data_IF_689108735709
#
_entry.id   IF_689108735709
#
_cell.length_a   1.000
_cell.length_b   1.000
_cell.length_c   1.000
_cell.angle_alpha   90.00
_cell.angle_beta   90.00
_cell.angle_gamma   90.00
#
_symmetry.space_group_name_H-M   'P 1'
#
loop_
_entity.id
_entity.type
_entity.pdbx_description
1 polymer ?
#
# COMPACT_ATOMS: atom_id res chain seq x y z
N UNK A 1 -29.91 16.36 -1.26
CA UNK A 1 -28.78 16.23 -1.95
C UNK A 1 -27.36 16.29 -1.64
N UNK A 2 -26.52 15.37 -0.56
CA UNK A 2 -25.63 15.96 -0.44
C UNK A 2 -24.21 15.57 -1.40
N UNK A 3 -23.79 16.58 -1.46
CA UNK A 3 -22.63 16.41 -2.94
C UNK A 3 -21.67 15.96 -1.88
N UNK A 4 -21.18 14.57 -2.62
CA UNK A 4 -19.97 13.90 -2.33
C UNK A 4 -18.44 14.19 -2.46
N UNK A 5 -18.40 15.87 -1.56
CA UNK A 5 -17.11 16.40 -1.43
C UNK A 5 -15.76 15.25 -1.39
N UNK A 6 -15.94 14.37 -0.86
CA UNK A 6 -14.73 13.86 -0.87
C UNK A 6 -14.45 13.43 -1.99
N UNK A 7 -15.05 12.61 -3.17
CA UNK A 7 -14.50 12.24 -4.21
C UNK A 7 -14.05 12.64 -5.54
N UNK A 8 -15.13 14.07 -5.45
CA UNK A 8 -14.47 15.39 -6.21
C UNK A 8 -13.18 15.96 -5.73
N UNK A 9 -12.83 15.79 -4.33
CA UNK A 9 -11.44 16.50 -3.96
C UNK A 9 -10.73 15.78 -4.65
N UNK A 10 -10.43 13.95 -4.39
CA UNK A 10 -9.57 13.11 -4.79
C UNK A 10 -9.47 13.08 -6.21
N UNK A 11 -10.52 13.34 -6.97
CA UNK A 11 -10.50 13.25 -8.48
C UNK A 11 -9.54 14.44 -8.81
N UNK A 12 -9.98 15.26 -8.31
CA UNK A 12 -8.79 16.96 -8.51
C UNK A 12 -7.57 17.07 -8.59
N UNK A 13 -7.34 16.29 -7.23
CA UNK A 13 -5.69 15.96 -6.65
C UNK A 13 -5.24 14.80 -7.08
N UNK A 14 -5.99 14.04 -8.12
CA UNK A 14 -5.24 13.14 -8.60
C UNK A 14 -4.88 13.57 -10.01
N UNK A 15 -5.44 13.94 -10.75
CA UNK A 15 -5.57 15.13 -11.95
C UNK A 15 -4.71 15.98 -12.12
N UNK A 16 -4.08 16.57 -10.71
CA UNK A 16 -3.30 17.72 -10.90
C UNK A 16 -1.88 17.65 -10.69
N UNK A 17 -1.63 15.82 -9.60
CA UNK A 17 -0.10 15.57 -10.13
C UNK A 17 0.17 14.93 -11.02
N UNK A 18 0.91 16.12 -11.70
CA UNK A 18 1.84 15.51 -12.97
C UNK A 18 3.69 15.02 -12.46
N UNK A 19 2.99 13.38 -12.56
CA UNK A 19 4.23 12.71 -12.30
C UNK A 19 4.67 12.75 -13.05
N UNK A 20 6.48 13.30 -12.51
CA UNK A 20 7.42 13.81 -13.42
C UNK A 20 7.95 12.61 -14.14
N UNK A 21 8.23 12.74 -15.37
CA UNK A 21 9.02 11.36 -15.83
C UNK A 21 10.08 10.73 -14.79
N UNK A 22 10.35 9.88 -14.74
CA UNK A 22 11.56 8.70 -13.94
C UNK A 22 12.19 7.58 -15.03
N UNK A 23 13.12 7.25 -14.27
CA UNK A 23 13.98 6.21 -15.37
C UNK A 23 13.75 5.28 -14.67
N UNK A 24 13.96 3.77 -14.64
CA UNK A 24 14.07 2.44 -13.78
C UNK A 24 15.60 2.89 -13.43
N UNK A 25 16.02 2.21 -12.28
CA UNK A 25 17.31 1.77 -12.37
C UNK A 25 18.75 0.87 -13.05
N UNK A 26 19.42 0.96 -13.19
CA UNK A 26 20.60 0.10 -13.95
C UNK A 26 19.64 -1.42 -13.57
N UNK A 27 20.32 -2.37 -14.24
CA UNK A 27 20.40 -3.71 -14.14
C UNK A 27 19.07 -4.02 -13.80
N UNK A 28 19.05 -5.37 -13.73
CA UNK A 28 17.87 -6.38 -13.55
C UNK A 28 17.25 -6.06 -11.99
N UNK A 29 16.10 -5.79 -12.39
CA UNK A 29 15.27 -5.89 -10.83
C UNK A 29 14.86 -6.94 -10.72
N UNK A 30 14.80 -7.19 -9.51
CA UNK A 30 14.26 -8.75 -8.58
C UNK A 30 13.03 -8.49 -8.67
N UNK A 31 12.36 -9.60 -9.27
CA UNK A 31 10.65 -10.02 -9.20
C UNK A 31 10.02 -11.08 -8.71
N UNK A 32 10.67 -11.54 -7.43
CA UNK A 32 10.21 -12.83 -6.95
C UNK A 32 8.91 -13.08 -6.43
N UNK A 33 7.98 -13.61 -7.00
CA UNK A 33 6.86 -13.19 -6.16
C UNK A 33 6.05 -12.06 -6.60
N UNK A 34 6.47 -10.74 -7.39
CA UNK A 34 5.34 -9.19 -6.95
C UNK A 34 4.98 -8.49 -8.31
N UNK A 35 4.45 -8.22 -8.32
CA UNK A 35 3.70 -6.78 -8.94
C UNK A 35 4.83 -5.97 -9.81
N UNK A 36 6.30 -6.19 -8.36
CA UNK A 36 6.79 -4.79 -9.21
C UNK A 36 8.21 -5.73 -9.27
N UNK A 37 9.22 -5.27 -9.93
CA UNK A 37 10.63 -5.12 -10.08
C UNK A 37 11.25 -4.34 -8.89
N UNK A 38 12.00 -4.63 -7.92
CA UNK A 38 12.64 -4.01 -7.03
C UNK A 38 14.16 -4.19 -6.98
N UNK A 39 14.81 -2.99 -6.86
CA UNK A 39 16.36 -2.67 -6.78
C UNK A 39 16.75 -2.33 -5.46
N UNK A 40 17.35 -2.38 -5.03
CA UNK A 40 18.50 -1.43 -3.88
C UNK A 40 19.17 -0.62 -4.17
N UNK A 41 19.12 0.69 -3.82
CA UNK A 41 19.80 1.70 -4.34
C UNK A 41 21.48 1.64 -4.18
N UNK A 42 22.41 2.22 -4.90
CA UNK A 42 23.32 2.06 -5.00
C UNK A 42 24.41 2.54 -3.95
N UNK A 43 23.59 3.32 -2.51
CA UNK A 43 23.77 3.33 -1.44
C UNK A 43 23.62 2.59 -0.01
N UNK A 44 22.81 1.59 -0.72
CA UNK A 44 22.38 0.90 0.03
C UNK A 44 21.31 1.00 0.99
N UNK A 45 20.70 2.72 1.05
CA UNK A 45 19.68 3.03 1.85
C UNK A 45 18.34 2.56 1.68
N UNK A 46 18.08 2.50 0.36
CA UNK A 46 16.54 2.59 -0.19
C UNK A 46 16.25 1.32 -1.38
N UNK A 47 14.84 0.98 -0.68
CA UNK A 47 14.46 0.05 -1.99
C UNK A 47 13.83 0.89 -3.08
N UNK A 48 13.84 1.13 -4.32
CA UNK A 48 12.83 0.85 -5.43
C UNK A 48 12.44 0.05 -5.79
N UNK A 49 11.01 0.17 -6.33
CA UNK A 49 9.96 -0.16 -6.76
C UNK A 49 9.43 0.34 -8.01
N UNK A 50 9.29 -1.19 -9.04
CA UNK A 50 8.31 -0.33 -9.86
C UNK A 50 7.69 -1.21 -10.55
N UNK A 51 5.74 -0.31 -10.17
CA UNK A 51 5.14 -1.55 -10.83
C UNK A 51 5.29 -2.12 -12.31
N UNK A 52 4.58 -3.08 -12.07
CA UNK A 52 4.33 -3.62 -13.75
C UNK A 52 3.17 -3.05 -14.43
N UNK A 53 4.02 -2.78 -15.76
CA UNK A 53 3.17 -2.26 -16.38
C UNK A 53 1.09 -2.77 -16.58
N UNK A 54 0.43 -2.03 -15.93
CA UNK A 54 -0.66 -1.93 -16.12
C UNK A 54 -1.22 -2.67 -14.23
N UNK A 55 -0.26 -2.92 -13.31
CA UNK A 55 -0.11 -3.90 -12.23
C UNK A 55 0.06 -2.79 -10.62
N UNK A 56 -0.87 -2.46 -10.77
CA UNK A 56 -0.37 -1.46 -9.39
C UNK A 56 -0.78 -1.70 -8.23
N UNK A 57 -0.10 -3.00 -7.68
CA UNK A 57 -0.21 -3.49 -6.48
C UNK A 57 -1.71 -4.36 -6.42
N UNK A 58 -1.71 -5.80 -5.63
CA UNK A 58 -3.05 -6.09 -5.29
C UNK A 58 -3.50 -5.26 -4.70
N UNK A 59 -5.33 -5.59 -4.27
CA UNK A 59 -6.12 -4.72 -3.49
C UNK A 59 -7.01 -5.87 -2.36
N UNK A 60 -7.45 -5.50 -1.37
CA UNK A 60 -8.60 -6.02 -0.85
C UNK A 60 -9.62 -6.03 -1.42
N UNK A 61 -10.34 -7.07 -1.60
CA UNK A 61 -10.98 -7.67 -2.46
C UNK A 61 -10.85 -8.42 -3.08
N UNK A 62 -12.16 -8.69 -4.10
CA UNK A 62 -11.91 -9.68 -5.00
C UNK A 62 -10.27 -9.54 -5.74
N UNK A 63 -9.61 -11.10 -6.45
CA UNK A 63 -8.76 -11.37 -6.97
C UNK A 63 -8.19 -9.86 -8.13
N UNK A 64 -7.68 -8.57 -8.41
CA UNK A 64 -7.57 -7.54 -8.50
C UNK A 64 -6.60 -6.94 -8.51
N UNK A 65 -5.71 -6.23 -9.39
CA UNK A 65 -4.86 -5.02 -9.16
C UNK A 65 -5.54 -3.80 -8.37
N UNK A 66 -5.27 -3.15 -7.77
CA UNK A 66 -5.79 -1.63 -7.81
C UNK A 66 -5.48 -1.03 -9.14
N UNK A 67 -6.20 0.46 -8.76
CA UNK A 67 -5.93 1.49 -9.96
C UNK A 67 -4.57 2.24 -9.71
N UNK A 68 -4.22 3.11 -10.47
CA UNK A 68 -3.21 3.71 -10.14
C UNK A 68 -3.63 4.88 -9.09
N UNK A 69 -4.82 5.77 -9.20
CA UNK A 69 -4.90 5.98 -8.16
C UNK A 69 -5.09 5.66 -6.57
N UNK A 70 -6.19 3.92 -6.50
CA UNK A 70 -6.12 3.12 -5.29
C UNK A 70 -4.68 3.43 -4.80
N UNK A 71 -3.33 3.22 -5.38
CA UNK A 71 -1.84 2.75 -5.47
C UNK A 71 -1.46 3.87 -5.09
N UNK A 72 -1.73 5.27 -5.43
CA UNK A 72 -1.13 6.55 -4.70
C UNK A 72 -1.78 6.79 -3.64
N UNK A 73 -2.91 6.58 -3.19
CA UNK A 73 -3.59 6.81 -2.17
C UNK A 73 -3.20 5.81 -0.75
N UNK A 74 -2.99 4.46 -1.13
CA UNK A 74 -2.14 3.46 -0.48
C UNK A 74 -1.15 4.01 -0.01
N UNK A 75 0.12 4.34 -0.84
CA UNK A 75 1.14 5.56 -0.31
C UNK A 75 0.94 6.26 0.93
N UNK A 76 0.07 7.02 0.44
CA UNK A 76 -0.24 8.50 1.19
C UNK A 76 -0.81 7.62 2.22
N UNK A 77 -1.33 7.23 2.63
CA UNK A 77 -2.06 6.38 4.07
C UNK A 77 -1.22 5.87 4.75
N UNK A 78 -0.06 5.38 4.35
CA UNK A 78 0.73 4.27 4.73
C UNK A 78 1.97 5.58 5.71
N UNK A 79 2.16 6.80 4.75
CA UNK A 79 2.91 7.52 5.30
C UNK A 79 2.48 7.95 6.69
N UNK A 80 1.06 8.24 6.22
CA UNK A 80 0.01 9.22 7.46
C UNK A 80 -0.01 7.69 9.05
N UNK A 81 0.01 6.81 8.47
CA UNK A 81 -0.99 5.95 9.57
C UNK A 81 0.38 5.20 10.21
N UNK A 82 1.79 4.85 9.29
CA UNK A 82 2.77 4.11 9.88
C UNK A 82 4.27 4.78 9.26
N UNK A 83 4.33 5.77 9.01
CA UNK A 83 5.47 6.49 8.84
C UNK A 83 6.49 6.19 8.18
N UNK A 84 6.17 5.34 6.84
CA UNK A 84 7.18 4.66 6.29
C UNK A 84 7.76 5.46 5.42
N UNK A 85 7.59 6.66 5.39
CA UNK A 85 8.69 7.44 4.16
C UNK A 85 8.94 6.47 2.60
N UNK A 86 7.41 6.32 2.46
CA UNK A 86 7.49 5.86 0.88
C UNK A 86 6.87 7.05 0.25
N UNK A 87 8.02 6.95 -0.98
CA UNK A 87 7.82 8.36 -1.92
C UNK A 87 7.90 7.65 -3.22
N UNK A 88 7.13 9.07 -4.19
CA UNK A 88 6.88 8.55 -5.22
C UNK A 88 7.93 9.44 -6.05
N UNK A 89 8.87 8.63 -6.88
CA UNK A 89 10.10 8.94 -7.59
C UNK A 89 9.24 9.82 -9.24
N UNK A 90 8.46 8.88 -10.05
CA UNK A 90 7.73 9.11 -11.06
C UNK A 90 7.10 8.16 -11.78
N UNK A 91 7.12 8.67 -13.02
CA UNK A 91 6.17 7.39 -13.79
C UNK A 91 7.56 6.99 -14.81
N UNK A 92 7.26 5.92 -15.88
CA UNK A 92 7.83 5.20 -17.20
C UNK A 92 7.11 4.91 -17.80
N UNK A 93 7.14 4.75 -18.88
CA UNK A 93 6.12 4.60 -20.07
C UNK A 93 4.98 5.21 -20.27
N UNK A 94 4.16 4.98 -21.26
CA UNK A 94 2.80 5.14 -21.24
C UNK A 94 1.30 4.99 -21.41
N UNK A 95 0.13 4.98 -21.38
CA UNK A 95 -0.83 4.37 -21.76
C UNK A 95 -1.01 3.32 -20.75
N UNK A 96 -1.22 2.27 -21.63
CA UNK A 96 -1.16 0.66 -20.86
C UNK A 96 0.12 0.21 -20.14
N UNK A 97 1.49 0.88 -20.71
CA UNK A 97 3.22 0.36 -20.90
C UNK A 97 3.26 1.19 -19.37
N UNK A 98 2.22 2.30 -18.86
CA UNK A 98 2.67 3.39 -17.49
C UNK A 98 3.03 2.20 -16.43
N UNK A 99 4.07 2.60 -15.89
CA UNK A 99 4.49 2.02 -14.60
C UNK A 99 5.00 3.46 -13.14
N UNK A 100 4.92 2.88 -11.96
CA UNK A 100 5.04 3.61 -10.79
C UNK A 100 6.43 3.57 -10.42
N UNK A 101 7.00 4.45 -10.55
CA UNK A 101 8.50 4.26 -9.79
C UNK A 101 8.32 4.92 -8.38
N UNK A 102 8.29 4.24 -7.15
CA UNK A 102 8.57 4.63 -5.65
C UNK A 102 10.02 4.27 -5.24
N UNK A 103 9.95 4.84 -4.29
CA UNK A 103 11.25 4.37 -3.33
C UNK A 103 10.93 4.29 -1.74
N UNK A 104 11.68 3.69 -0.96
CA UNK A 104 11.57 3.81 0.67
C UNK A 104 12.54 3.40 0.94
N UNK A 105 12.73 3.74 2.35
CA UNK A 105 13.82 3.43 3.14
C UNK A 105 14.30 1.54 3.27
N UNK A 106 15.35 1.40 3.19
CA UNK A 106 16.10 -0.13 3.07
C UNK A 106 15.92 -0.35 5.12
N UNK A 107 14.54 -1.47 4.77
CA UNK A 107 14.68 -1.47 6.73
C UNK A 107 15.59 -2.58 6.98
N UNK A 108 16.14 -2.41 7.91
CA UNK A 108 16.97 -3.86 8.69
C UNK A 108 16.62 -4.14 9.83
N UNK A 109 16.27 -5.44 10.44
CA UNK A 109 15.75 -6.28 11.41
C UNK A 109 15.36 -7.60 11.18
N UNK A 110 14.74 -8.05 12.02
CA UNK A 110 13.91 -9.20 11.88
C UNK A 110 12.80 -8.91 11.18
N UNK A 111 11.90 -9.76 10.42
CA UNK A 111 10.65 -10.07 10.15
C UNK A 111 9.77 -10.39 11.62
N UNK A 112 8.70 -9.30 12.13
CA UNK A 112 8.08 -9.85 13.04
C UNK A 112 6.99 -10.90 12.91
N UNK A 113 6.90 -11.65 14.07
CA UNK A 113 5.83 -12.70 14.55
C UNK A 113 4.58 -11.82 13.99
N UNK A 114 3.38 -12.84 13.73
CA UNK A 114 2.08 -12.78 13.66
C UNK A 114 1.43 -12.27 14.94
N UNK A 115 2.48 -12.62 15.98
CA UNK A 115 1.67 -12.12 17.31
C UNK A 115 2.27 -10.75 17.96
N UNK A 116 3.63 -10.56 17.35
CA UNK A 116 3.88 -8.63 17.31
C UNK A 116 2.77 -8.42 16.22
N UNK A 117 2.58 -8.61 15.23
CA UNK A 117 1.65 -7.64 14.31
C UNK A 117 0.49 -7.81 14.59
N UNK A 118 -0.36 -8.97 15.35
CA UNK A 118 -1.95 -8.64 15.97
C UNK A 118 -1.59 -7.26 17.18
N UNK A 119 -0.59 -7.82 17.88
CA UNK A 119 -0.38 -6.42 19.02
C UNK A 119 -0.55 -4.87 18.76
N UNK A 120 0.49 -4.85 17.65
CA UNK A 120 0.63 -3.36 16.81
C UNK A 120 0.00 -3.06 15.96
N UNK A 121 -1.64 -3.88 15.70
CA UNK A 121 -2.46 -3.76 14.87
C UNK A 121 -3.68 -3.21 15.94
N UNK A 122 -3.87 -3.90 17.41
CA UNK A 122 -4.77 -3.79 18.16
C UNK A 122 -4.59 -2.20 19.12
N UNK A 123 -2.90 -2.21 19.10
CA UNK A 123 -2.47 -0.75 19.56
C UNK A 123 -2.80 0.45 18.99
N UNK A 124 -3.28 0.28 17.70
CA UNK A 124 -3.52 1.32 16.97
C UNK A 124 -5.09 1.59 16.84
N UNK A 125 -5.73 0.44 17.50
CA UNK A 125 -7.42 0.28 17.22
C UNK A 125 -7.94 -0.42 16.12
N UNK A 126 -7.04 -0.81 15.67
CA UNK A 126 -7.29 -1.88 14.49
C UNK A 126 -8.26 -2.97 15.55
N UNK A 127 -9.42 -3.40 14.80
CA UNK A 127 -10.22 -4.28 14.52
C UNK A 127 -9.50 -5.88 13.83
N UNK A 128 -9.39 -7.19 14.13
CA UNK A 128 -9.34 -8.13 13.53
C UNK A 128 -10.62 -8.88 12.96
N UNK A 129 -10.05 -9.16 11.59
CA UNK A 129 -11.50 -9.68 10.87
C UNK A 129 -11.01 -10.99 10.53
N UNK A 130 -11.60 -11.91 10.03
CA UNK A 130 -11.08 -13.16 9.23
C UNK A 130 -12.71 -12.96 8.24
N UNK A 131 -12.34 -12.51 6.53
CA UNK A 131 -12.71 -12.27 5.68
C UNK A 131 -13.14 -13.58 4.51
N UNK A 132 -13.87 -13.58 3.63
CA UNK A 132 -13.72 -13.90 2.55
C UNK A 132 -12.56 -13.69 1.45
N UNK A 133 -12.13 -12.76 1.40
CA UNK A 133 -10.26 -12.33 0.93
C UNK A 133 -9.85 -12.22 1.64
N UNK A 134 -9.62 -12.87 2.48
CA UNK A 134 -8.30 -12.90 3.53
C UNK A 134 -8.69 -12.25 4.84
N UNK A 135 -7.52 -12.73 5.50
CA UNK A 135 -7.27 -11.94 7.18
C UNK A 135 -7.54 -10.15 6.92
N UNK A 136 -8.12 -9.57 7.67
CA UNK A 136 -8.29 -8.04 7.23
C UNK A 136 -8.21 -7.39 8.81
N UNK A 137 -7.77 -6.07 8.92
CA UNK A 137 -7.82 -5.28 10.00
C UNK A 137 -7.97 -4.33 9.72
N UNK A 138 -9.51 -3.69 10.72
CA UNK A 138 -10.48 -2.31 10.39
C UNK A 138 -10.84 -1.81 11.26
N UNK A 139 -10.50 -0.55 11.20
CA UNK A 139 -10.74 0.75 12.50
C UNK A 139 -11.81 1.63 11.86
N UNK A 140 -13.23 1.46 12.71
CA UNK A 140 -14.14 1.83 12.44
C UNK A 140 -14.47 3.44 12.64
N UNK A 141 -13.05 4.18 13.57
CA UNK A 141 -13.43 5.73 13.29
C UNK A 141 -13.53 6.56 12.32
N UNK A 142 -12.66 5.81 11.26
CA UNK A 142 -11.98 6.54 10.05
C UNK A 142 -11.96 5.88 9.37
N UNK A 143 -12.74 4.26 9.18
CA UNK A 143 -12.85 3.49 8.30
C UNK A 143 -11.47 2.90 7.09
N UNK A 144 -10.66 2.78 8.26
CA UNK A 144 -9.55 2.28 7.72
C UNK A 144 -9.38 0.74 7.49
N UNK A 145 -8.97 0.59 6.50
CA UNK A 145 -8.71 -1.23 5.98
C UNK A 145 -7.63 -1.47 5.78
N UNK A 146 -6.76 -2.72 6.70
CA UNK A 146 -5.76 -2.96 6.28
C UNK A 146 -5.80 -4.12 5.97
N UNK A 147 -4.82 -5.21 4.96
CA UNK A 147 -4.36 -6.37 5.13
C UNK A 147 -3.88 -6.48 4.46
N UNK A 148 -3.58 -7.90 4.30
CA UNK A 148 -1.27 -8.79 3.80
C UNK A 148 -1.16 -8.01 5.04
N UNK A 149 -1.17 -7.75 6.21
CA UNK A 149 -0.34 -7.98 7.25
C UNK A 149 0.56 -9.09 7.88
N UNK A 150 1.19 -9.10 7.02
CA UNK A 150 2.27 -10.68 6.89
C UNK A 150 3.86 -10.05 7.32
N UNK A 151 4.50 -11.11 8.23
CA UNK A 151 5.71 -10.74 8.47
C UNK A 151 6.66 -10.53 7.14
N UNK A 152 6.20 -11.54 6.07
CA UNK A 152 7.32 -10.79 4.98
C UNK A 152 6.91 -9.37 4.34
N UNK A 153 5.75 -8.68 5.23
CA UNK A 153 5.80 -7.33 4.59
C UNK A 153 6.06 -6.60 5.68
N UNK A 154 6.76 -6.75 6.75
CA UNK A 154 6.73 -6.04 7.72
C UNK A 154 8.28 -6.37 8.30
N UNK A 155 8.95 -5.11 8.78
CA UNK A 155 10.69 -5.39 9.55
C UNK A 155 10.26 -4.86 11.12
N UNK A 156 10.39 -5.47 11.83
CA UNK A 156 10.89 -5.70 13.42
C UNK A 156 12.06 -4.78 13.06
N UNK A 157 12.34 -2.93 13.38
CA UNK A 157 13.20 -2.23 13.76
C UNK A 157 13.26 -1.95 15.29
N UNK A 158 14.61 -1.61 15.54
CA UNK A 158 14.60 -0.72 17.14
C UNK A 158 13.64 -0.24 17.27
N UNK A 159 12.69 0.89 16.30
CA UNK A 159 12.09 1.56 16.55
C UNK A 159 10.88 1.31 16.49
N UNK A 160 10.26 -0.03 16.35
CA UNK A 160 9.23 -0.83 16.18
C UNK A 160 9.03 -1.82 14.71
N UNK A 161 7.86 -2.05 14.33
CA UNK A 161 7.61 -2.85 13.45
C UNK A 161 7.50 -1.88 12.53
N UNK A 162 7.95 -1.38 11.32
CA UNK A 162 7.95 -0.94 10.01
C UNK A 162 7.20 -1.77 8.67
N UNK A 163 6.09 -1.68 8.49
CA UNK A 163 5.47 -2.08 7.27
C UNK A 163 5.90 -1.63 6.09
N UNK A 164 6.31 -2.74 5.01
CA UNK A 164 6.68 -1.56 4.07
C UNK A 164 5.89 -2.28 2.64
N UNK A 165 5.22 -3.46 2.34
CA UNK A 165 4.06 -3.39 1.63
C UNK A 165 2.78 -4.01 2.16
N UNK A 166 2.30 -3.24 3.42
CA UNK A 166 0.59 -3.46 3.85
C UNK A 166 -0.47 -3.19 2.78
N UNK A 167 -1.67 -3.63 2.86
CA UNK A 167 -2.28 -2.58 1.89
C UNK A 167 -3.46 -2.55 2.87
N UNK A 168 -2.99 -1.24 2.41
CA UNK A 168 -4.18 0.17 3.35
C UNK A 168 -5.08 0.89 2.61
N UNK A 169 -6.56 1.09 2.91
CA UNK A 169 -7.27 1.57 2.09
C UNK A 169 -8.31 2.07 2.88
N UNK A 170 -9.26 2.99 2.47
CA UNK A 170 -10.78 3.74 2.91
C UNK A 170 -11.69 2.49 2.31
N UNK A 171 -12.60 1.55 2.12
CA UNK A 171 -13.45 0.99 1.61
C UNK A 171 -14.67 1.39 1.64
N UNK A 172 -15.72 1.35 0.16
CA UNK A 172 -16.59 1.12 0.25
C UNK A 172 -17.61 0.26 0.87
N UNK A 173 -18.83 1.23 1.65
CA UNK A 173 -19.47 0.53 2.74
C UNK A 173 -20.10 -1.07 1.96
N UNK A 174 -20.30 -1.26 0.86
CA UNK A 174 -20.34 -2.03 -0.26
C UNK A 174 -19.68 -3.18 0.07
N UNK A 175 -18.35 -3.28 0.06
CA UNK A 175 -17.18 -3.80 -0.33
C UNK A 175 -17.19 -4.25 1.45
N UNK A 176 -17.20 -3.49 2.22
CA UNK A 176 -17.09 -3.91 4.14
C UNK A 176 -17.96 -4.64 4.74
N UNK A 177 -19.24 -4.48 3.71
CA UNK A 177 -20.61 -5.60 3.90
C UNK A 177 -20.39 -7.14 3.19
N UNK A 178 -19.75 -7.13 1.82
CA UNK A 178 -19.28 -8.51 1.19
C UNK A 178 -18.26 -8.89 1.93
N UNK A 179 -17.30 -7.95 2.79
CA UNK A 179 -16.50 -8.98 3.67
C UNK A 179 -16.89 -8.49 4.87
N UNK A 180 -18.10 -8.93 5.39
CA UNK A 180 -18.80 -9.23 6.91
C UNK A 180 -18.29 -8.09 8.08
N UNK A 181 -17.13 -7.64 7.67
CA UNK A 181 -16.95 -6.39 8.87
C UNK A 181 -17.81 -5.46 8.94
N UNK A 182 -18.77 -4.74 7.99
CA UNK A 182 -19.94 -3.56 8.93
C UNK A 182 -20.89 -4.81 8.67
N UNK A 183 -21.70 -5.48 9.27
CA UNK A 183 -23.23 -5.94 9.67
C UNK A 183 -24.26 -5.09 9.09
N UNK A 184 -25.18 -4.76 8.12
CA UNK A 184 -26.20 -4.60 8.00
C UNK A 184 -27.09 -3.56 9.10
#
# INVERSE_FOLDING_TARGET
MRYDLGTAFLETLVFTMELKPASLPPGFGQTRGSEHEVWLSADKLRVIKATHAGEFGRKFGPDRFATLEEYLERIRLLNEEFAVRWQIEGVCGEGRSRRLITSQPAYHGKPPTLAEIRQFMLERGFEFHRTRFGDAWFRKEDRMLVSDAEPKNAVMTENGIMPFDFIIARPASSLLKAADIMRP
#
